data_IF_264882125302
#
_entry.id   IF_264882125302
#
_cell.length_a   1.000
_cell.length_b   1.000
_cell.length_c   1.000
_cell.angle_alpha   90.00
_cell.angle_beta   90.00
_cell.angle_gamma   90.00
#
_symmetry.space_group_name_H-M   'P 1'
#
loop_
_entity.id
_entity.type
_entity.pdbx_description
1 polymer ?
#
# COMPACT_ATOMS: atom_id res chain seq x y z
N UNK A 1 -1.19 21.18 12.65
CA UNK A 1 0.20 21.84 11.66
C UNK A 1 0.92 21.45 12.03
N UNK A 2 2.08 22.63 12.79
CA UNK A 2 3.30 22.10 13.20
C UNK A 2 3.71 20.58 13.64
N UNK A 3 2.77 19.19 14.14
CA UNK A 3 2.95 18.41 14.36
C UNK A 3 3.16 17.26 13.14
N UNK A 4 2.63 18.08 11.66
CA UNK A 4 2.20 17.22 10.38
C UNK A 4 3.20 17.95 9.66
N UNK A 5 3.92 19.16 9.70
CA UNK A 5 5.30 19.97 9.32
C UNK A 5 6.68 19.58 9.75
N UNK A 6 6.73 19.19 11.04
CA UNK A 6 7.54 18.39 11.67
C UNK A 6 7.59 16.79 10.39
N UNK A 7 6.63 16.65 10.27
CA UNK A 7 6.75 14.86 10.37
C UNK A 7 6.89 14.54 9.08
N UNK A 8 6.24 15.35 7.78
CA UNK A 8 6.79 15.39 6.74
C UNK A 8 8.44 16.21 6.23
N UNK A 9 8.65 16.46 7.31
CA UNK A 9 10.44 17.22 7.34
C UNK A 9 11.49 15.86 7.42
N UNK A 10 10.81 15.12 8.50
CA UNK A 10 11.78 14.31 9.06
C UNK A 10 11.41 12.67 8.85
N UNK A 11 10.40 12.86 7.97
CA UNK A 11 10.22 11.27 7.13
C UNK A 11 9.63 10.29 7.80
N UNK A 12 8.94 10.38 9.16
CA UNK A 12 9.06 8.85 10.08
C UNK A 12 9.90 8.24 10.38
N UNK A 13 9.79 6.97 10.89
CA UNK A 13 11.18 6.09 10.88
C UNK A 13 11.50 5.68 9.84
N UNK A 14 12.17 6.26 8.63
CA UNK A 14 12.99 5.90 8.02
C UNK A 14 14.48 6.12 7.73
N UNK A 15 14.95 5.88 8.84
CA UNK A 15 17.03 6.13 8.40
C UNK A 15 17.30 5.33 9.67
N UNK A 16 18.10 4.56 9.35
CA UNK A 16 19.24 4.47 9.37
C UNK A 16 20.08 3.87 8.02
N UNK A 17 20.65 5.46 6.83
CA UNK A 17 21.43 4.84 5.87
C UNK A 17 22.63 3.50 6.74
N UNK A 18 23.02 2.80 5.69
CA UNK A 18 23.85 2.13 5.91
C UNK A 18 25.31 2.95 5.76
N UNK A 19 25.92 2.45 7.05
CA UNK A 19 27.30 3.15 6.89
C UNK A 19 27.83 1.29 6.41
N UNK A 20 28.84 1.45 5.85
CA UNK A 20 30.00 0.74 4.88
C UNK A 20 29.14 -1.15 4.23
N UNK A 21 30.00 -0.95 3.12
CA UNK A 21 29.84 -1.90 2.20
C UNK A 21 29.61 -3.61 2.54
N UNK A 22 28.53 -4.13 1.87
CA UNK A 22 27.73 -5.26 1.87
C UNK A 22 28.76 -6.59 2.52
N UNK A 23 28.41 -7.33 3.08
CA UNK A 23 28.98 -8.62 3.19
C UNK A 23 28.33 -9.69 1.70
N UNK A 24 29.07 -10.16 1.02
CA UNK A 24 28.94 -10.91 0.41
C UNK A 24 27.94 -12.27 0.57
N UNK A 25 27.03 -12.35 -0.34
CA UNK A 25 25.78 -13.14 -0.30
C UNK A 25 25.64 -14.39 -0.60
N UNK A 26 27.38 -15.48 -0.16
CA UNK A 26 27.77 -16.79 -0.98
C UNK A 26 28.11 -17.56 -0.19
N UNK A 27 28.23 -17.92 1.56
CA UNK A 27 28.24 -18.57 2.84
C UNK A 27 27.19 -18.93 3.96
N UNK A 28 27.54 -20.76 4.00
CA UNK A 28 26.00 -20.97 4.81
C UNK A 28 26.65 -20.74 6.19
N UNK A 29 26.07 -20.32 7.38
CA UNK A 29 26.57 -20.11 8.77
C UNK A 29 27.45 -21.22 9.09
N UNK A 30 28.77 -20.94 9.72
CA UNK A 30 29.94 -21.88 10.14
C UNK A 30 29.31 -21.80 11.89
N UNK A 31 29.16 -22.87 12.43
CA UNK A 31 29.21 -22.91 13.79
C UNK A 31 30.42 -23.59 14.44
N UNK A 32 30.25 -22.35 15.79
CA UNK A 32 31.12 -22.73 16.73
C UNK A 32 30.83 -21.89 17.79
N UNK A 33 31.26 -23.45 19.00
CA UNK A 33 30.61 -23.35 20.42
C UNK A 33 31.37 -22.75 21.61
N UNK A 34 30.93 -22.47 22.55
CA UNK A 34 31.63 -22.32 23.90
C UNK A 34 32.77 -21.27 24.21
N UNK A 35 32.22 -20.55 25.13
CA UNK A 35 34.06 -20.07 25.96
C UNK A 35 33.05 -19.66 26.90
N UNK A 36 33.31 -20.25 28.55
CA UNK A 36 32.46 -19.60 29.83
C UNK A 36 33.70 -18.15 30.57
N UNK A 37 32.81 -17.51 30.64
CA UNK A 37 33.31 -16.93 31.73
C UNK A 37 32.28 -16.19 33.00
N UNK A 38 32.21 -16.42 34.03
CA UNK A 38 31.40 -16.36 35.24
C UNK A 38 32.20 -14.55 35.59
N UNK A 39 30.53 -13.95 35.88
CA UNK A 39 30.70 -12.67 36.49
C UNK A 39 29.13 -12.25 36.91
N UNK A 40 28.87 -12.84 38.13
CA UNK A 40 27.64 -12.43 38.56
C UNK A 40 27.60 -10.35 38.45
N UNK A 41 26.86 -9.70 38.16
CA UNK A 41 26.34 -8.58 38.38
C UNK A 41 24.48 -8.52 38.93
N UNK A 42 23.87 -9.35 39.54
CA UNK A 42 22.42 -8.77 39.98
C UNK A 42 22.43 -7.24 39.83
N UNK A 43 22.02 -7.19 38.57
CA UNK A 43 21.37 -5.22 38.30
C UNK A 43 20.01 -5.67 37.55
N UNK A 44 19.11 -5.47 38.84
CA UNK A 44 17.46 -5.36 38.16
C UNK A 44 16.90 -4.90 36.48
N UNK A 45 16.94 -5.62 35.98
CA UNK A 45 15.83 -4.81 34.82
C UNK A 45 14.57 -4.34 35.10
N UNK A 46 15.03 -2.99 35.53
CA UNK A 46 13.97 -2.26 35.01
C UNK A 46 13.34 -1.92 33.73
N UNK A 47 12.15 -2.79 32.71
CA UNK A 47 11.82 -2.47 32.26
C UNK A 47 11.47 -1.24 32.08
N UNK A 48 12.19 -0.08 31.07
CA UNK A 48 11.55 1.33 30.62
C UNK A 48 10.69 1.22 30.03
N UNK A 49 9.46 1.30 31.06
CA UNK A 49 8.44 1.28 30.74
C UNK A 49 7.75 2.97 30.55
N UNK A 50 8.20 3.47 29.93
CA UNK A 50 7.91 4.85 29.44
C UNK A 50 7.59 5.00 28.07
N UNK A 51 5.90 5.58 27.99
CA UNK A 51 5.46 5.78 27.18
C UNK A 51 3.91 5.70 27.03
N UNK A 52 3.13 4.36 27.12
CA UNK A 52 1.36 4.20 27.35
C UNK A 52 1.32 4.57 28.09
N UNK A 53 0.62 6.16 27.61
CA UNK A 53 -0.57 7.02 29.07
C UNK A 53 -1.77 6.55 28.64
N UNK A 54 -2.43 5.99 29.80
CA UNK A 54 -3.52 5.21 29.91
C UNK A 54 -4.51 4.60 28.64
N UNK A 55 -3.48 3.85 28.07
CA UNK A 55 -4.23 3.07 26.75
C UNK A 55 -4.84 1.50 27.71
N UNK A 56 -6.43 0.92 27.46
CA UNK A 56 -6.30 -0.26 27.90
C UNK A 56 -4.99 -1.53 27.57
N UNK A 57 -5.03 -2.99 28.43
CA UNK A 57 -3.80 -3.60 27.83
C UNK A 57 -4.30 -4.19 26.90
N UNK A 58 -3.49 -4.34 25.85
CA UNK A 58 -3.66 -5.62 24.11
C UNK A 58 -3.65 -6.91 24.71
N UNK A 59 -4.86 -7.46 24.43
CA UNK A 59 -5.24 -9.42 24.92
C UNK A 59 -3.62 -10.09 24.90
N UNK A 60 -3.36 -11.08 25.32
CA UNK A 60 -2.13 -11.86 25.40
C UNK A 60 -2.20 -13.01 23.73
N UNK A 61 -3.54 -13.15 23.32
CA UNK A 61 -3.98 -13.92 22.54
C UNK A 61 -4.23 -13.12 21.49
N UNK A 62 -3.51 -13.13 20.28
CA UNK A 62 -3.40 -12.49 19.02
C UNK A 62 -4.93 -13.08 18.05
N UNK A 63 -5.46 -14.01 18.20
CA UNK A 63 -6.84 -14.42 18.58
C UNK A 63 -7.76 -13.44 19.02
N UNK A 64 -7.36 -12.80 20.05
CA UNK A 64 -8.19 -11.73 20.71
C UNK A 64 -7.78 -10.43 20.00
N UNK A 65 -7.16 -9.94 19.33
CA UNK A 65 -7.04 -8.70 18.84
C UNK A 65 -8.12 -8.30 17.76
N UNK A 66 -8.75 -7.03 17.99
CA UNK A 66 -9.53 -6.32 17.22
C UNK A 66 -9.14 -5.25 17.06
N UNK A 67 -8.35 -5.20 15.34
CA UNK A 67 -7.74 -3.59 15.19
C UNK A 67 -8.78 -3.17 13.86
N UNK A 68 -8.96 -2.21 14.50
CA UNK A 68 -9.79 -1.50 13.15
C UNK A 68 -8.65 -0.38 12.06
N UNK A 69 -8.73 -1.10 11.37
CA UNK A 69 -7.82 0.19 10.16
C UNK A 69 -8.52 1.01 9.22
N UNK A 70 -8.51 1.96 9.30
CA UNK A 70 -9.06 3.14 8.36
C UNK A 70 -8.00 3.44 7.30
N UNK A 71 -8.69 3.65 6.11
CA UNK A 71 -7.56 4.72 4.65
C UNK A 71 -8.56 5.80 4.21
N UNK A 72 -7.49 6.82 3.87
CA UNK A 72 -8.49 7.96 3.66
C UNK A 72 -7.45 9.21 2.53
N UNK A 73 -6.32 8.17 1.97
CA UNK A 73 -5.32 8.87 1.51
C UNK A 73 -5.40 9.09 0.01
N UNK A 74 -6.60 9.20 -0.68
CA UNK A 74 -6.75 9.45 -1.98
C UNK A 74 -8.43 9.83 -2.38
N UNK A 75 -9.34 8.82 -2.88
CA UNK A 75 -10.61 9.34 -2.90
C UNK A 75 -11.50 8.16 -2.88
N UNK A 76 -10.72 7.05 -2.39
CA UNK A 76 -11.59 5.80 -1.52
C UNK A 76 -11.68 5.72 0.18
N UNK A 77 -12.99 6.02 0.98
CA UNK A 77 -12.95 5.53 2.08
C UNK A 77 -12.58 4.39 2.71
N UNK A 78 -11.93 3.70 3.16
CA UNK A 78 -11.94 2.65 3.39
C UNK A 78 -12.13 2.16 5.02
N UNK A 79 -12.34 1.36 5.32
CA UNK A 79 -12.50 0.60 7.09
C UNK A 79 -12.35 -0.42 6.71
N UNK A 80 -11.75 -1.24 7.78
CA UNK A 80 -11.36 -2.98 8.10
C UNK A 80 -11.39 -3.12 9.68
N UNK A 81 -12.18 -4.25 9.67
CA UNK A 81 -11.67 -4.77 11.62
C UNK A 81 -11.21 -5.92 11.21
N UNK A 82 -9.52 -6.66 11.46
CA UNK A 82 -9.20 -7.38 11.29
C UNK A 82 -8.26 -8.13 12.75
N UNK A 83 -8.29 -9.56 12.82
CA UNK A 83 -8.30 -10.33 14.13
C UNK A 83 -6.41 -10.24 14.07
N UNK A 84 -5.96 -10.43 15.00
CA UNK A 84 -4.22 -10.70 15.37
C UNK A 84 -3.91 -11.54 14.62
N UNK A 85 -4.45 -12.65 13.91
CA UNK A 85 -3.92 -13.67 12.88
C UNK A 85 -4.10 -12.74 11.69
N UNK A 86 -4.85 -12.00 11.15
CA UNK A 86 -4.41 -11.62 10.03
C UNK A 86 -6.21 -11.41 9.30
N UNK A 87 -7.03 -11.70 10.27
CA UNK A 87 -8.41 -12.38 9.28
C UNK A 87 -8.68 -11.08 9.33
N UNK A 88 -9.68 -11.03 8.26
CA UNK A 88 -10.73 -9.94 8.66
C UNK A 88 -12.26 -9.91 8.67
N UNK A 89 -12.56 -9.84 9.64
CA UNK A 89 -13.95 -9.68 10.03
C UNK A 89 -14.75 -8.95 9.58
N UNK A 90 -14.62 -8.08 9.30
CA UNK A 90 -15.51 -7.11 8.37
C UNK A 90 -14.99 -6.00 7.78
N UNK A 91 -15.03 -5.58 6.68
CA UNK A 91 -14.87 -4.29 6.21
C UNK A 91 -15.82 -3.48 5.02
N UNK A 92 -15.97 -2.11 4.74
CA UNK A 92 -16.41 -1.49 3.98
C UNK A 92 -15.45 -0.33 3.25
N UNK A 93 -16.43 0.00 1.99
CA UNK A 93 -15.12 1.03 1.19
C UNK A 93 -16.83 1.36 0.92
N UNK A 94 -16.21 2.93 0.91
CA UNK A 94 -17.12 3.74 0.15
C UNK A 94 -16.28 4.58 -1.02
N UNK A 95 -16.41 4.52 -2.53
CA UNK A 95 -15.92 4.54 -2.75
C UNK A 95 -16.13 6.19 -3.83
N UNK A 96 -15.50 7.04 -4.04
CA UNK A 96 -16.00 8.20 -4.81
C UNK A 96 -15.48 8.62 -6.46
N UNK A 97 -15.07 7.79 -7.16
CA UNK A 97 -14.82 7.33 -8.51
C UNK A 97 -15.34 8.13 -9.30
N UNK A 98 -16.80 8.15 -8.90
CA UNK A 98 -18.14 8.78 -9.71
C UNK A 98 -18.08 10.29 -9.33
N UNK A 99 -17.56 10.86 -8.30
CA UNK A 99 -17.45 12.24 -8.14
C UNK A 99 -16.43 13.00 -9.19
N UNK A 100 -15.40 11.94 -9.10
CA UNK A 100 -13.66 12.67 -10.03
C UNK A 100 -14.03 12.46 -11.64
N UNK A 101 -14.78 11.40 -12.01
CA UNK A 101 -15.08 11.37 -13.64
C UNK A 101 -15.28 12.75 -14.47
N UNK A 102 -16.10 13.40 -13.90
CA UNK A 102 -16.21 14.57 -14.37
C UNK A 102 -15.02 15.57 -14.55
N UNK A 103 -14.36 15.74 -13.98
CA UNK A 103 -12.85 16.43 -13.63
C UNK A 103 -12.13 15.57 -14.54
N UNK A 104 -11.72 14.22 -14.57
CA UNK A 104 -10.73 13.74 -15.26
C UNK A 104 -9.68 13.29 -14.51
N UNK A 105 -10.01 13.47 -13.24
CA UNK A 105 -8.65 13.16 -11.87
C UNK A 105 -9.45 14.02 -10.53
N UNK A 106 -8.63 13.13 -9.64
CA UNK A 106 -9.10 13.10 -8.39
C UNK A 106 -8.73 14.69 -8.08
N UNK A 107 -9.92 15.31 -7.32
CA UNK A 107 -9.88 17.01 -7.18
C UNK A 107 -10.08 17.07 -5.55
N UNK A 108 -8.64 17.29 -5.18
CA UNK A 108 -8.39 17.27 -3.54
C UNK A 108 -9.41 17.70 -2.64
N UNK A 109 -9.93 18.77 -2.61
CA UNK A 109 -11.19 19.56 -2.11
C UNK A 109 -12.68 18.53 -2.01
N UNK A 110 -12.92 18.11 -3.19
CA UNK A 110 -14.13 17.12 -3.19
C UNK A 110 -13.84 16.22 -2.54
N UNK A 111 -12.61 15.48 -2.82
CA UNK A 111 -12.18 14.28 -2.21
C UNK A 111 -12.14 14.15 -0.59
N UNK A 112 -11.26 15.50 0.19
CA UNK A 112 -12.16 15.45 1.37
C UNK A 112 -12.99 15.81 1.81
N UNK A 113 -14.52 16.21 1.15
CA UNK A 113 -15.70 16.70 1.47
C UNK A 113 -16.34 14.81 1.44
N UNK A 114 -15.78 14.13 0.16
CA UNK A 114 -16.66 12.81 0.03
C UNK A 114 -15.97 11.97 1.39
N UNK A 115 -14.75 11.92 2.14
CA UNK A 115 -14.26 11.27 3.30
C UNK A 115 -15.13 11.85 4.49
N UNK A 116 -15.52 13.01 4.60
CA UNK A 116 -16.33 13.75 5.86
C UNK A 116 -17.25 13.18 5.67
N UNK A 117 -17.63 12.88 4.49
CA UNK A 117 -19.65 12.72 4.56
C UNK A 117 -19.55 10.70 5.03
N UNK A 118 -18.75 10.05 4.29
CA UNK A 118 -18.82 8.94 4.31
C UNK A 118 -17.71 8.04 5.62
N UNK A 119 -17.07 8.96 6.06
CA UNK A 119 -16.41 7.90 7.21
C UNK A 119 -16.63 7.03 8.09
N UNK A 120 -18.08 8.06 8.42
CA UNK A 120 -18.45 7.40 9.79
C UNK A 120 -19.51 6.45 9.51
N UNK A 121 -20.19 6.29 8.27
CA UNK A 121 -20.70 5.19 8.00
C UNK A 121 -20.13 4.09 7.46
N UNK A 122 -19.20 4.04 6.79
CA UNK A 122 -18.05 3.44 6.72
C UNK A 122 -17.54 2.38 7.68
N UNK A 123 -17.02 3.14 8.63
CA UNK A 123 -15.85 2.94 10.08
C UNK A 123 -17.50 2.06 11.12
N UNK A 124 -18.87 2.61 10.74
CA UNK A 124 -19.78 1.41 11.23
C UNK A 124 -19.97 0.41 10.70
N UNK A 125 -20.26 0.31 9.33
CA UNK A 125 -20.63 -0.65 8.71
C UNK A 125 -19.77 -1.71 8.74
N UNK A 126 -18.20 -1.18 8.72
CA UNK A 126 -16.75 -2.44 8.97
C UNK A 126 -17.14 -2.92 10.45
N UNK A 127 -17.66 -2.04 11.50
CA UNK A 127 -17.84 -2.80 12.59
C UNK A 127 -18.83 -3.89 12.71
N UNK A 128 -20.32 -3.28 12.16
CA UNK A 128 -21.40 -4.06 11.77
C UNK A 128 -21.23 -5.06 11.07
N UNK A 129 -20.40 -5.27 10.04
CA UNK A 129 -19.73 -6.58 9.60
C UNK A 129 -18.36 -7.55 9.80
N UNK A 130 -18.08 -6.78 11.04
CA UNK A 130 -17.84 -7.74 12.03
C UNK A 130 -18.62 -8.37 13.14
N UNK A 131 -19.49 -7.91 13.61
CA UNK A 131 -20.10 -8.11 14.47
C UNK A 131 -19.98 -8.04 16.13
N UNK A 132 -18.92 -6.82 15.87
CA UNK A 132 -18.07 -6.23 17.06
C UNK A 132 -18.91 -4.39 17.57
N UNK A 133 -18.41 -4.18 19.00
CA UNK A 133 -19.20 -3.10 19.44
C UNK A 133 -17.50 -2.44 19.15
N UNK A 134 -17.69 -1.19 18.98
CA UNK A 134 -16.68 0.01 19.31
C UNK A 134 -15.78 -0.58 20.51
N UNK A 135 -16.64 -0.43 21.46
CA UNK A 135 -16.09 -1.00 22.78
C UNK A 135 -14.92 -2.40 22.64
N UNK A 136 -15.31 -2.97 22.26
CA UNK A 136 -14.24 -4.69 21.90
C UNK A 136 -12.80 -4.47 21.32
N UNK A 137 -12.91 -3.30 20.39
CA UNK A 137 -11.51 -3.13 19.87
C UNK A 137 -10.41 -2.92 20.62
N UNK A 138 -9.36 -3.29 19.88
CA UNK A 138 -8.41 -3.54 20.59
C UNK A 138 -6.83 -2.35 20.26
N UNK A 139 -6.79 -2.01 19.17
CA UNK A 139 -6.01 -1.20 19.08
C UNK A 139 -7.22 -0.43 17.71
N UNK A 140 -6.27 0.97 16.83
CA UNK A 140 -7.34 1.34 16.09
C UNK A 140 -5.46 1.62 14.82
N UNK A 141 -5.73 1.44 13.63
CA UNK A 141 -4.55 1.70 12.94
C UNK A 141 -5.40 2.37 11.43
N UNK A 142 -4.11 3.82 11.02
CA UNK A 142 -4.38 4.66 10.17
C UNK A 142 -3.40 4.55 9.69
N UNK A 143 -4.01 4.76 8.09
CA UNK A 143 -3.04 5.54 6.98
C UNK A 143 -2.45 6.86 7.59
N UNK A 144 -1.40 7.09 7.58
CA UNK A 144 -0.80 8.57 7.39
C UNK A 144 -0.14 9.08 6.35
N UNK A 145 0.31 8.34 5.67
CA UNK A 145 0.56 8.60 4.20
C UNK A 145 1.37 7.69 3.57
N UNK A 146 2.21 7.71 2.02
CA UNK A 146 1.94 8.73 1.42
C UNK A 146 0.11 8.85 1.11
N UNK A 147 -0.10 10.48 0.30
CA UNK A 147 -1.44 10.45 0.12
C UNK A 147 -1.76 12.11 0.06
N UNK A 148 -3.06 12.14 -0.25
CA UNK A 148 -3.42 13.58 -0.39
C UNK A 148 -3.73 14.15 1.29
N UNK A 149 -2.91 15.53 1.67
CA UNK A 149 -3.26 15.55 2.82
C UNK A 149 -4.28 15.79 3.49
N UNK A 150 -4.68 16.96 2.45
CA UNK A 150 -6.07 17.21 3.23
C UNK A 150 -7.06 15.78 3.29
N UNK A 151 -7.17 15.04 2.38
CA UNK A 151 -7.93 13.67 2.56
C UNK A 151 -7.21 13.08 3.85
N UNK A 152 -5.79 12.84 4.25
CA UNK A 152 -5.49 11.94 5.08
C UNK A 152 -5.95 12.26 6.80
N UNK A 153 -5.88 13.72 6.83
CA UNK A 153 -6.35 14.52 8.00
C UNK A 153 -7.63 14.23 8.62
N UNK A 154 -8.53 13.27 7.35
CA UNK A 154 -9.89 13.17 7.84
C UNK A 154 -9.61 11.77 8.63
N UNK A 155 -9.13 10.99 7.88
CA UNK A 155 -8.62 9.55 8.52
C UNK A 155 -8.08 9.74 9.63
N UNK A 156 -7.09 10.13 10.23
CA UNK A 156 -6.32 10.78 11.06
C UNK A 156 -7.47 11.22 12.47
N UNK A 157 -8.12 11.81 12.07
CA UNK A 157 -9.36 12.70 13.07
C UNK A 157 -10.00 11.58 13.74
N UNK A 158 -10.60 10.83 12.49
CA UNK A 158 -11.40 9.98 13.26
C UNK A 158 -11.00 8.76 13.81
N UNK A 159 -9.65 8.41 13.12
CA UNK A 159 -8.71 7.44 14.43
C UNK A 159 -8.40 8.02 15.48
N UNK A 160 -8.24 9.26 15.67
CA UNK A 160 -7.50 9.90 17.28
C UNK A 160 -8.99 10.24 17.52
N UNK A 161 -9.88 10.23 17.23
CA UNK A 161 -11.22 10.39 17.76
C UNK A 161 -11.80 8.96 18.45
N UNK A 162 -11.63 7.95 18.00
CA UNK A 162 -11.64 6.64 18.37
C UNK A 162 -11.07 6.32 19.90
N UNK A 163 -9.81 6.22 19.01
CA UNK A 163 -8.39 5.67 20.29
C UNK A 163 -8.66 6.50 21.33
N UNK A 164 -8.91 8.30 21.43
CA UNK A 164 -8.87 8.45 22.57
C UNK A 164 -9.92 8.89 23.67
N UNK A 165 -11.46 8.29 22.85
CA UNK A 165 -12.68 7.84 23.61
C UNK A 165 -12.40 6.78 24.48
N UNK A 166 -11.94 5.54 23.83
CA UNK A 166 -11.66 4.25 23.95
C UNK A 166 -10.27 3.90 24.48
N UNK A 167 -9.82 4.61 24.74
CA UNK A 167 -8.38 4.30 25.46
C UNK A 167 -7.43 3.34 25.11
N UNK A 168 -7.34 3.21 23.50
CA UNK A 168 -6.88 2.17 22.64
C UNK A 168 -5.48 2.84 22.05
N UNK A 169 -4.92 2.29 21.89
CA UNK A 169 -3.26 2.45 21.11
C UNK A 169 -3.63 2.84 19.72
N UNK A 170 -3.41 3.64 18.70
CA UNK A 170 -3.16 3.95 17.73
C UNK A 170 -2.06 3.69 16.90
N UNK A 171 -1.84 3.00 15.80
CA UNK A 171 -1.32 2.32 15.30
C UNK A 171 -1.58 3.46 13.59
N UNK A 172 0.29 3.95 13.54
CA UNK A 172 0.40 4.56 12.13
C UNK A 172 1.14 3.95 10.91
N UNK A 173 0.32 3.62 10.19
CA UNK A 173 0.34 2.79 8.89
C UNK A 173 0.85 3.63 7.50
N UNK A 174 1.78 3.23 6.79
CA UNK A 174 2.28 3.67 5.76
C UNK A 174 1.66 3.01 4.77
N UNK A 175 0.66 3.85 3.78
CA UNK A 175 0.12 3.39 2.34
C UNK A 175 0.67 2.05 1.64
N UNK A 176 1.93 2.60 1.17
CA UNK A 176 2.38 1.72 0.31
C UNK A 176 2.76 -0.01 0.98
N UNK A 177 3.62 -0.07 2.56
CA UNK A 177 3.98 -0.63 3.21
C UNK A 177 2.39 -1.63 3.61
N UNK A 178 1.06 -1.20 3.68
CA UNK A 178 -0.08 -1.62 4.21
C UNK A 178 -0.25 -2.50 2.55
N UNK A 179 -0.58 -2.18 1.72
CA UNK A 179 -0.69 -2.77 0.17
C UNK A 179 0.46 -3.95 0.09
N UNK A 180 1.59 -3.67 0.22
CA UNK A 180 2.75 -4.60 -0.28
C UNK A 180 2.28 -5.91 1.11
N UNK A 181 2.17 -5.82 2.17
CA UNK A 181 1.76 -6.69 3.76
C UNK A 181 0.18 -7.28 3.18
N UNK A 182 -0.69 -6.65 2.05
CA UNK A 182 -1.75 -7.90 1.95
C UNK A 182 -1.11 -8.56 1.11
N UNK A 183 -0.57 -9.09 0.72
CA UNK A 183 -0.20 -10.21 0.22
C UNK A 183 0.17 -11.57 0.74
N UNK A 184 0.14 -10.88 2.35
CA UNK A 184 0.68 -11.83 3.51
C UNK A 184 -0.78 -12.07 4.26
N UNK A 185 -1.93 -11.38 4.24
CA UNK A 185 -3.31 -11.64 4.59
C UNK A 185 -3.36 -13.17 4.67
N UNK A 186 -4.04 -13.75 5.57
CA UNK A 186 -4.75 -14.94 5.31
C UNK A 186 -5.96 -14.86 3.90
N UNK A 187 -6.22 -15.70 3.08
CA UNK A 187 -7.06 -16.05 1.98
C UNK A 187 -8.51 -16.57 2.75
N UNK A 188 -9.03 -15.46 2.23
CA UNK A 188 -10.66 -16.06 2.67
C UNK A 188 -10.63 -17.46 1.98
N UNK A 189 -11.37 -18.57 3.13
CA UNK A 189 -12.23 -19.18 2.53
C UNK A 189 -13.00 -18.70 1.43
N UNK A 190 -12.84 -19.78 -0.01
CA UNK A 190 -13.21 -19.34 -1.57
C UNK A 190 -14.66 -19.41 -1.12
N UNK A 191 -15.75 -17.96 -1.06
CA UNK A 191 -16.86 -17.73 -1.39
C UNK A 191 -16.73 -17.40 -2.78
N UNK A 192 -17.23 -18.29 -3.43
CA UNK A 192 -17.37 -17.40 -5.02
C UNK A 192 -16.97 -16.77 -5.75
N UNK A 193 -15.99 -17.88 -6.66
CA UNK A 193 -15.51 -17.47 -7.42
C UNK A 193 -15.93 -16.71 -8.78
N UNK A 194 -16.41 -15.60 -8.39
CA UNK A 194 -17.28 -14.73 -9.99
C UNK A 194 -16.76 -13.70 -9.71
N UNK A 195 -15.81 -12.67 -10.82
CA UNK A 195 -15.89 -11.41 -10.80
C UNK A 195 -14.67 -10.93 -10.60
N UNK A 196 -13.62 -11.44 -11.06
CA UNK A 196 -11.74 -10.56 -11.20
C UNK A 196 -11.25 -11.67 -12.19
N UNK A 197 -10.72 -11.29 -12.93
CA UNK A 197 -9.36 -11.82 -14.17
C UNK A 197 -8.05 -12.08 -13.14
N UNK A 198 -8.60 -12.97 -12.05
CA UNK A 198 -6.91 -13.75 -11.90
C UNK A 198 -6.23 -14.09 -13.03
N UNK A 199 -5.78 -13.21 -13.77
CA UNK A 199 -4.42 -13.65 -15.10
C UNK A 199 -2.98 -13.66 -14.61
N UNK A 200 -3.09 -14.49 -13.17
CA UNK A 200 -1.46 -15.13 -13.20
C UNK A 200 -1.84 -16.65 -12.60
N UNK A 201 -1.89 -17.76 -13.37
CA UNK A 201 -1.75 -19.26 -13.44
C UNK A 201 -0.48 -19.23 -11.81
N UNK A 202 -1.11 -19.95 -11.02
CA UNK A 202 -0.21 -20.42 -9.39
C UNK A 202 -1.02 -21.05 -9.05
N UNK A 203 -0.56 -22.72 -9.01
CA UNK A 203 -0.75 -23.85 -7.88
C UNK A 203 -1.03 -22.61 -6.43
N UNK A 204 -2.04 -23.03 -5.45
CA UNK A 204 -2.55 -22.97 -3.79
C UNK A 204 -1.09 -22.23 -3.16
N UNK A 205 -0.54 -21.16 -3.21
CA UNK A 205 0.66 -20.48 -2.88
C UNK A 205 0.73 -19.87 -1.47
N UNK A 206 1.24 -20.90 -1.11
CA UNK A 206 1.77 -20.36 0.62
C UNK A 206 1.91 -19.55 0.97
N UNK A 207 1.48 -18.44 2.03
CA UNK A 207 1.26 -17.13 1.98
C UNK A 207 3.25 -17.02 2.41
N UNK A 208 3.77 -15.54 1.23
CA UNK A 208 5.13 -14.67 1.41
C UNK A 208 5.34 -15.13 2.60
N UNK A 209 6.77 -15.84 2.81
CA UNK A 209 7.29 -14.78 3.96
C UNK A 209 8.35 -14.15 4.02
N UNK A 210 9.06 -13.33 4.84
CA UNK A 210 10.06 -12.79 4.53
C UNK A 210 11.76 -13.07 4.27
N UNK A 211 12.16 -13.02 3.99
CA UNK A 211 12.07 -12.18 3.08
C UNK A 211 11.41 -11.97 1.75
N UNK A 212 10.96 -11.13 0.62
CA UNK A 212 10.29 -11.63 -0.88
C UNK A 212 10.05 -10.09 -1.22
N UNK A 213 9.70 -10.10 -2.64
CA UNK A 213 9.72 -9.61 -3.63
C UNK A 213 8.27 -9.05 -3.63
N UNK A 214 8.25 -7.37 -4.13
CA UNK A 214 6.90 -6.77 -4.34
C UNK A 214 6.66 -6.16 -5.46
N UNK A 215 6.27 -6.25 -6.58
CA UNK A 215 5.96 -5.01 -7.79
C UNK A 215 4.86 -4.36 -7.26
N UNK A 216 4.86 -3.26 -6.67
CA UNK A 216 3.83 -2.11 -6.27
C UNK A 216 3.76 -1.68 -7.72
N UNK A 217 2.05 -1.74 -8.09
CA UNK A 217 1.58 -1.35 -9.19
C UNK A 217 0.22 -0.51 -8.93
N UNK A 218 -0.06 1.03 -9.21
CA UNK A 218 -0.96 1.59 -9.09
C UNK A 218 -1.42 2.37 -10.17
N UNK A 219 -2.35 3.43 -10.09
CA UNK A 219 -2.80 4.84 -11.18
C UNK A 219 -1.43 5.54 -10.58
N UNK A 220 -0.87 5.31 -9.32
CA UNK A 220 0.19 6.77 -8.87
C UNK A 220 1.65 5.88 -9.04
N UNK A 221 1.64 4.84 -8.58
CA UNK A 221 2.87 4.07 -8.17
C UNK A 221 3.34 3.43 -8.72
N UNK A 222 4.36 2.86 -9.28
CA UNK A 222 5.31 1.74 -10.23
C UNK A 222 6.76 1.28 -9.52
N UNK A 223 7.15 0.26 -8.30
CA UNK A 223 7.77 0.18 -8.08
C UNK A 223 8.24 -0.98 -7.01
N UNK A 224 9.52 -1.59 -7.74
CA UNK A 224 10.09 -2.99 -7.23
C UNK A 224 10.37 -2.88 -5.46
N UNK A 225 10.10 -3.91 -4.80
CA UNK A 225 10.51 -3.23 -2.87
C UNK A 225 11.12 -4.59 -2.49
N UNK A 226 11.99 -5.05 -1.90
CA UNK A 226 12.80 -6.01 -1.00
C UNK A 226 12.24 -5.68 0.42
N UNK A 227 11.13 -6.87 0.46
CA UNK A 227 10.78 -6.40 1.94
C UNK A 227 11.76 -8.13 3.13
N UNK A 228 12.17 -7.41 3.72
CA UNK A 228 12.91 -7.84 4.65
C UNK A 228 11.99 -8.34 6.31
N UNK A 229 11.42 -7.57 6.68
CA UNK A 229 10.49 -7.53 7.65
C UNK A 229 9.33 -6.41 8.18
N UNK A 230 8.59 -6.03 8.40
CA UNK A 230 7.62 -4.80 8.88
C UNK A 230 8.43 -3.80 9.28
N UNK A 231 8.61 -2.22 8.34
CA UNK A 231 9.34 -1.51 8.41
C UNK A 231 10.75 -1.69 7.83
N UNK A 232 11.20 -2.59 7.39
CA UNK A 232 12.41 -2.91 6.87
C UNK A 232 11.81 -3.30 4.91
N UNK A 233 12.05 -2.20 4.63
CA UNK A 233 12.06 -2.12 2.65
C UNK A 233 13.30 -1.75 2.49
N UNK A 234 13.25 -1.94 0.76
CA UNK A 234 14.53 -1.53 0.12
C UNK A 234 13.35 -1.53 -0.86
N UNK A 235 14.11 -0.54 -1.64
CA UNK A 235 13.44 0.17 -2.89
C UNK A 235 14.39 -0.16 -3.54
N UNK A 236 14.06 -1.00 -5.09
CA UNK A 236 15.07 -1.53 -5.77
C UNK A 236 15.08 -0.44 -7.02
N UNK A 237 13.90 -0.04 -7.07
CA UNK A 237 13.81 0.74 -8.29
C UNK A 237 12.22 1.28 -8.74
N UNK A 238 11.96 1.98 -8.95
CA UNK A 238 10.52 2.87 -9.30
C UNK A 238 10.44 3.65 -10.95
N UNK A 239 9.53 4.13 -10.96
CA UNK A 239 9.10 5.01 -12.29
C UNK A 239 10.00 6.38 -11.74
N UNK A 240 10.59 6.60 -13.65
CA UNK A 240 11.46 7.38 -13.28
C UNK A 240 10.57 8.90 -14.30
N UNK A 241 9.00 8.45 -14.65
CA UNK A 241 8.25 9.14 -15.24
C UNK A 241 6.87 8.88 -14.98
N UNK A 242 6.27 8.27 -15.69
CA UNK A 242 4.36 8.25 -15.88
C UNK A 242 4.48 6.71 -14.42
N UNK A 243 3.83 6.44 -13.91
CA UNK A 243 3.08 5.01 -13.40
C UNK A 243 2.55 4.33 -14.80
N UNK A 244 2.79 3.02 -14.67
CA UNK A 244 2.41 2.16 -15.73
C UNK A 244 0.74 2.43 -15.48
N UNK A 245 -0.01 2.31 -14.10
CA UNK A 245 -1.25 2.72 -14.40
C UNK A 245 -1.60 4.37 -15.17
N UNK A 246 -1.23 4.87 -14.67
CA UNK A 246 -1.01 6.54 -15.56
C UNK A 246 -0.91 6.11 -16.86
N UNK A 247 0.01 5.41 -17.08
CA UNK A 247 0.80 5.10 -18.75
C UNK A 247 -1.04 4.68 -19.43
N UNK A 248 -1.74 3.64 -18.92
CA UNK A 248 -2.90 3.09 -18.82
C UNK A 248 -3.94 4.06 -19.14
N UNK A 249 -4.18 4.72 -18.69
CA UNK A 249 -5.10 5.75 -18.09
C UNK A 249 -4.84 7.28 -19.16
N UNK A 250 -3.70 7.72 -19.61
CA UNK A 250 -3.18 8.62 -21.00
C UNK A 250 -3.26 7.87 -21.40
N UNK A 251 -3.29 6.57 -22.10
CA UNK A 251 -3.40 6.19 -23.43
C UNK A 251 -5.11 5.47 -23.98
N UNK A 252 -5.87 4.57 -22.61
CA UNK A 252 -6.66 5.46 -23.23
C UNK A 252 -7.38 6.47 -23.62
N UNK A 253 -7.27 7.13 -23.08
CA UNK A 253 -8.37 9.01 -23.79
C UNK A 253 -7.22 9.33 -24.81
N UNK A 254 -5.89 8.84 -25.17
CA UNK A 254 -5.58 9.20 -26.59
C UNK A 254 -6.13 8.70 -27.15
N UNK A 255 -6.82 7.39 -27.21
CA UNK A 255 -7.43 6.15 -28.19
C UNK A 255 -8.84 6.81 -28.23
N UNK A 256 -9.26 7.55 -27.32
CA UNK A 256 -10.39 8.14 -27.41
C UNK A 256 -11.67 7.34 -26.54
N UNK A 257 -10.64 6.91 -25.80
CA UNK A 257 -12.01 6.10 -24.14
C UNK A 257 -12.51 7.36 -23.33
N UNK A 258 -13.39 7.44 -23.49
CA UNK A 258 -13.78 8.80 -22.37
C UNK A 258 -14.59 7.80 -21.21
N UNK A 259 -14.26 6.90 -20.86
CA UNK A 259 -14.83 5.88 -19.52
C UNK A 259 -13.58 6.69 -18.67
N UNK A 260 -13.60 6.70 -17.82
CA UNK A 260 -12.71 6.74 -16.51
C UNK A 260 -13.00 5.84 -14.76
N UNK A 261 -11.97 4.82 -14.75
CA UNK A 261 -10.29 4.64 -15.23
C UNK A 261 -10.59 4.35 -16.01
N UNK A 262 -9.69 4.87 -17.44
CA UNK A 262 -9.37 3.94 -18.36
C UNK A 262 -8.82 2.91 -19.02
N UNK A 263 -7.69 2.63 -17.88
CA UNK A 263 -7.44 1.40 -18.39
C UNK A 263 -7.98 -0.03 -18.24
N UNK A 264 -9.28 -0.01 -17.48
CA UNK A 264 -9.63 -1.43 -17.39
C UNK A 264 -10.36 -1.59 -19.26
N UNK A 265 -10.63 -1.05 -19.40
CA UNK A 265 -11.38 -0.53 -20.51
C UNK A 265 -10.56 -0.60 -21.70
N UNK A 266 -9.58 0.09 -21.60
CA UNK A 266 -7.94 -0.46 -22.84
C UNK A 266 -7.73 -1.72 -22.78
N UNK A 267 -8.13 -2.56 -21.71
CA UNK A 267 -7.68 -3.66 -21.24
C UNK A 267 -8.87 -4.65 -22.06
N UNK A 268 -9.58 -4.45 -22.14
CA UNK A 268 -11.48 -5.10 -22.76
C UNK A 268 -11.07 -4.95 -23.76
N UNK A 269 -10.32 -3.98 -24.74
CA UNK A 269 -10.31 -3.79 -26.31
C UNK A 269 -9.34 -4.04 -26.29
N UNK A 270 -8.27 -4.04 -25.37
CA UNK A 270 -6.57 -5.22 -26.41
C UNK A 270 -6.87 -6.91 -26.34
N UNK A 271 -8.18 -7.04 -25.54
CA UNK A 271 -8.36 -8.90 -25.71
C UNK A 271 -8.59 -9.05 -27.36
N UNK A 272 -9.21 -7.92 -27.71
CA UNK A 272 -10.11 -8.30 -29.25
C UNK A 272 -9.18 -7.60 -30.36
N UNK A 273 -8.34 -7.27 -29.91
CA UNK A 273 -6.67 -6.70 -30.40
C UNK A 273 -5.67 -7.52 -31.47
N UNK A 274 -5.30 -7.10 -32.42
CA UNK A 274 -4.27 -8.36 -32.46
C UNK A 274 -2.50 -7.72 -32.40
N UNK A 275 -1.44 -8.49 -31.11
CA UNK A 275 -0.77 -7.80 -31.14
C UNK A 275 0.20 -7.81 -31.65
N UNK A 276 0.19 -8.36 -33.35
CA UNK A 276 1.42 -8.07 -33.84
C UNK A 276 1.19 -7.07 -34.83
N UNK A 277 0.41 -6.59 -34.83
CA UNK A 277 0.09 -5.73 -36.19
C UNK A 277 0.94 -3.86 -35.90
N UNK A 278 0.97 -3.72 -34.58
CA UNK A 278 1.78 -2.69 -34.02
C UNK A 278 3.24 -2.81 -33.36
N UNK A 279 4.70 -2.68 -33.59
CA UNK A 279 5.43 -2.92 -32.55
C UNK A 279 5.80 -1.56 -32.11
N UNK A 280 5.60 -1.73 -30.85
CA UNK A 280 5.49 -0.62 -29.75
C UNK A 280 7.13 -0.53 -28.89
N UNK A 281 7.67 0.24 -28.63
CA UNK A 281 9.16 0.61 -28.30
C UNK A 281 8.77 0.00 -26.68
N UNK A 282 10.01 -0.72 -26.61
CA UNK A 282 10.17 -1.90 -24.81
C UNK A 282 10.37 -0.41 -24.19
N UNK A 283 9.87 -0.55 -22.74
CA UNK A 283 10.28 0.88 -21.76
C UNK A 283 12.29 1.03 -21.79
N UNK A 284 12.61 2.09 -21.24
CA UNK A 284 14.40 1.83 -21.43
C UNK A 284 14.80 1.13 -22.27
N UNK A 285 14.38 0.18 -23.12
CA UNK A 285 15.16 -0.35 -24.38
C UNK A 285 16.66 0.18 -25.46
N UNK A 286 16.22 1.93 -25.33
CA UNK A 286 17.02 2.93 -25.91
C UNK A 286 17.99 3.62 -25.48
N UNK A 287 17.89 3.67 -23.56
CA UNK A 287 18.67 4.38 -22.90
C UNK A 287 20.00 4.02 -22.54
N UNK A 288 20.58 5.03 -23.16
CA UNK A 288 22.15 5.02 -22.88
C UNK A 288 22.59 5.24 -21.83
N UNK A 289 22.04 5.11 -20.67
CA UNK A 289 22.53 5.37 -19.72
C UNK A 289 22.87 4.30 -18.34
N UNK A 290 24.00 3.95 -17.99
CA UNK A 290 24.37 2.78 -17.58
C UNK A 290 23.75 2.01 -16.48
N UNK A 291 23.18 3.14 -15.62
CA UNK A 291 23.12 3.06 -14.82
C UNK A 291 21.29 2.70 -14.61
N UNK A 292 20.89 3.34 -15.34
CA UNK A 292 19.03 2.52 -16.34
C UNK A 292 19.26 1.38 -16.92
N UNK A 293 19.94 0.72 -17.58
CA UNK A 293 20.17 -0.42 -18.31
C UNK A 293 20.86 -1.49 -16.88
N UNK A 294 21.28 -1.49 -15.98
CA UNK A 294 21.48 -2.04 -14.92
C UNK A 294 20.66 -2.24 -14.16
N UNK A 295 19.74 -1.09 -13.99
CA UNK A 295 19.11 -0.71 -13.07
C UNK A 295 17.87 -1.32 -12.58
N UNK A 296 16.49 -1.65 -11.57
CA UNK A 296 15.35 -1.96 -11.62
C UNK A 296 14.13 -1.08 -12.00
N UNK A 297 14.50 -0.01 -12.61
CA UNK A 297 13.86 1.01 -12.51
C UNK A 297 12.79 1.39 -13.94
N UNK A 298 12.14 2.10 -14.48
CA UNK A 298 10.81 1.86 -15.18
C UNK A 298 10.82 3.30 -15.98
N UNK A 299 10.14 3.00 -17.04
CA UNK A 299 9.82 4.29 -18.04
C UNK A 299 8.85 4.18 -18.89
N UNK A 300 7.33 4.96 -18.65
CA UNK A 300 6.24 4.77 -19.40
C UNK A 300 5.30 5.96 -20.48
N UNK A 301 6.66 6.86 -19.88
CA UNK A 301 6.23 8.65 -21.01
C UNK A 301 6.35 8.19 -22.50
N UNK A 302 8.11 7.02 -22.68
CA UNK A 302 8.25 6.75 -24.46
C UNK A 302 7.08 5.73 -25.48
N UNK A 303 6.68 5.11 -24.19
CA UNK A 303 5.71 4.42 -24.74
C UNK A 303 4.30 5.36 -25.10
N UNK A 304 3.69 6.17 -24.41
CA UNK A 304 2.38 7.15 -24.55
C UNK A 304 3.07 7.97 -25.85
N UNK A 305 3.83 8.20 -26.03
CA UNK A 305 4.39 9.15 -27.26
C UNK A 305 3.99 8.35 -28.20
N UNK A 306 5.15 7.36 -28.70
CA UNK A 306 4.89 6.11 -29.64
C UNK A 306 2.90 5.91 -30.09
N UNK A 307 2.48 5.52 -28.82
CA UNK A 307 1.24 5.59 -29.29
C UNK A 307 0.19 6.56 -30.33
N UNK A 308 0.63 7.94 -29.26
CA UNK A 308 0.45 8.78 -29.57
C UNK A 308 0.28 9.23 -31.19
N UNK A 309 1.94 8.50 -31.58
CA UNK A 309 2.27 9.19 -33.34
C UNK A 309 1.52 8.20 -34.14
N UNK A 310 0.81 6.67 -33.57
CA UNK A 310 0.52 5.86 -34.36
C UNK A 310 -0.68 6.34 -34.53
N UNK A 311 -1.65 6.71 -33.22
CA UNK A 311 -3.64 6.76 -33.28
C UNK A 311 -3.29 7.89 -34.66
N UNK A 312 -2.33 9.31 -34.32
CA UNK A 312 -2.42 10.41 -35.61
C UNK A 312 -2.22 9.86 -37.16
N UNK A 313 -1.43 8.60 -36.89
CA UNK A 313 -1.22 8.04 -38.51
C UNK A 313 -2.45 7.42 -38.75
N UNK A 314 -3.14 6.85 -37.99
CA UNK A 314 -4.36 5.99 -38.52
C UNK A 314 -5.09 6.24 -38.10
N UNK A 315 -5.85 7.15 -36.94
CA UNK A 315 -6.99 7.22 -36.67
C UNK A 315 -7.68 8.24 -37.30
N UNK A 316 -8.74 8.69 -38.13
CA UNK A 316 -9.21 9.38 -38.96
C UNK A 316 -8.99 10.76 -38.33
#
# INVERSE_FOLDING_TARGET
>A
QAVVERWLAEGGPLRSAPSDPSPDISSPPAAVESGTSTGSLNGAVRAASSGVRNCRPLPTELREWRVLGIESSCDDTGAAVLSGTGEILGEALASQAHIHEKWGGVVPRLAQEGHRESINATVDEALRRAGIDVADLTAVAITVGPGLGLCLEVGVRKALQIAAKHRLPLVRVHHMEAHMLVTRLPKAPEADASGGDAAAGGSPQALPTFPFLTLLVSGGHNMAVLSRGVGNHTILGSTIDDSIGEAFDKTARILGITQVPGGPHLERLAKEGDSSVHKLPKPLSKTHDPGLQHGCDYSFSGLKTAVRTLAEKQLP
#
